data_IF_660430253934
#
_entry.id   IF_660430253934
#
_cell.length_a   1.000
_cell.length_b   1.000
_cell.length_c   1.000
_cell.angle_alpha   90.00
_cell.angle_beta   90.00
_cell.angle_gamma   90.00
#
_symmetry.space_group_name_H-M   'P 1'
#
loop_
_entity.id
_entity.type
_entity.pdbx_description
1 polymer ?
#
# COMPACT_ATOMS: atom_id res chain seq x y z
N UNK A 1 -37.90 -2.88 -29.07
CA UNK A 1 -37.16 -3.33 -29.25
C UNK A 1 -35.87 -2.78 -29.14
N UNK A 2 -35.60 -1.29 -29.68
CA UNK A 2 -33.69 -0.49 -29.70
C UNK A 2 -33.51 -0.52 -28.13
N UNK A 3 -34.24 -0.22 -27.03
CA UNK A 3 -33.40 -0.23 -25.86
C UNK A 3 -33.15 -1.08 -25.61
N UNK A 4 -33.74 -2.73 -25.15
CA UNK A 4 -33.44 -3.96 -25.36
C UNK A 4 -31.83 -4.53 -25.76
N UNK A 5 -32.04 -3.49 -27.31
CA UNK A 5 -31.02 -4.17 -28.15
C UNK A 5 -29.95 -3.17 -27.74
N UNK A 6 -29.84 -1.82 -27.40
CA UNK A 6 -28.69 -1.12 -27.05
C UNK A 6 -28.20 -1.86 -25.56
N UNK A 7 -29.27 -2.06 -24.72
CA UNK A 7 -28.69 -2.70 -23.18
C UNK A 7 -27.73 -4.21 -23.41
N UNK A 8 -28.45 -5.26 -24.54
CA UNK A 8 -27.75 -6.24 -24.83
C UNK A 8 -26.29 -6.36 -25.30
N UNK A 9 -26.16 -5.28 -26.33
CA UNK A 9 -24.59 -4.91 -26.61
C UNK A 9 -23.94 -4.65 -25.88
N UNK A 10 -24.39 -3.56 -24.86
CA UNK A 10 -23.80 -3.05 -23.61
C UNK A 10 -23.15 -3.85 -22.74
N UNK A 11 -24.12 -4.99 -22.58
CA UNK A 11 -24.13 -6.13 -21.59
C UNK A 11 -22.45 -7.05 -21.99
N UNK A 12 -22.86 -7.16 -23.72
CA UNK A 12 -21.69 -8.36 -24.29
C UNK A 12 -20.90 -7.65 -24.29
N UNK A 13 -20.43 -6.33 -24.86
CA UNK A 13 -19.16 -5.92 -24.86
C UNK A 13 -18.47 -5.55 -23.16
N UNK A 14 -19.12 -5.07 -22.26
CA UNK A 14 -18.27 -5.53 -20.71
C UNK A 14 -18.27 -7.21 -20.53
N UNK A 15 -18.77 -8.16 -20.84
CA UNK A 15 -18.32 -9.73 -20.38
C UNK A 15 -17.12 -9.75 -21.52
N UNK A 16 -17.35 -9.13 -22.70
CA UNK A 16 -15.84 -9.78 -23.23
C UNK A 16 -14.76 -8.71 -22.86
N UNK A 17 -15.02 -8.07 -22.50
CA UNK A 17 -13.88 -6.96 -21.69
C UNK A 17 -13.37 -7.47 -20.83
N UNK A 18 -14.66 -7.93 -19.86
CA UNK A 18 -14.23 -8.54 -18.90
C UNK A 18 -13.50 -9.88 -18.41
N UNK A 19 -13.76 -10.86 -19.36
CA UNK A 19 -13.22 -11.95 -20.08
C UNK A 19 -12.03 -11.52 -20.65
N UNK A 20 -11.44 -11.01 -21.71
CA UNK A 20 -10.15 -10.39 -21.95
C UNK A 20 -9.72 -9.86 -20.66
N UNK A 21 -9.41 -9.23 -19.91
CA UNK A 21 -8.77 -8.64 -18.86
C UNK A 21 -8.70 -9.27 -17.71
N UNK A 22 -9.25 -10.09 -17.54
CA UNK A 22 -9.38 -11.45 -16.83
C UNK A 22 -8.68 -12.45 -16.77
N UNK A 23 -8.39 -12.91 -18.33
CA UNK A 23 -7.87 -14.01 -18.85
C UNK A 23 -6.36 -13.17 -18.98
N UNK A 24 -5.83 -12.07 -19.56
CA UNK A 24 -4.61 -11.12 -19.41
C UNK A 24 -4.05 -11.10 -17.90
N UNK A 25 -4.83 -10.82 -16.93
CA UNK A 25 -4.82 -10.97 -15.64
C UNK A 25 -4.07 -11.78 -15.27
N UNK A 26 -5.13 -13.62 -15.72
CA UNK A 26 -4.79 -14.47 -15.05
C UNK A 26 -3.31 -15.25 -15.60
N UNK A 27 -3.05 -14.86 -16.76
CA UNK A 27 -2.01 -15.78 -17.53
C UNK A 27 -0.80 -14.64 -17.20
N UNK A 28 -0.85 -13.47 -16.88
CA UNK A 28 0.21 -12.28 -16.55
C UNK A 28 0.73 -12.98 -14.92
N UNK A 29 -0.08 -13.35 -14.14
CA UNK A 29 0.21 -13.39 -12.93
C UNK A 29 0.53 -15.53 -12.94
N UNK A 30 0.49 -15.94 -13.83
CA UNK A 30 0.72 -17.18 -14.07
C UNK A 30 2.13 -17.31 -14.79
N UNK A 31 2.45 -16.32 -15.33
CA UNK A 31 4.06 -15.91 -15.30
C UNK A 31 4.87 -15.22 -14.48
N UNK A 32 4.25 -14.36 -14.39
CA UNK A 32 5.45 -13.00 -13.52
C UNK A 32 5.90 -13.70 -12.07
N UNK A 33 4.64 -14.55 -11.35
CA UNK A 33 4.87 -14.88 -9.93
C UNK A 33 6.10 -15.77 -9.82
N UNK A 34 5.63 -16.96 -10.58
CA UNK A 34 6.30 -18.07 -10.27
C UNK A 34 8.21 -17.72 -10.99
N UNK A 35 8.03 -16.67 -12.20
CA UNK A 35 9.48 -16.13 -12.63
C UNK A 35 9.96 -15.48 -11.64
N UNK A 36 9.37 -14.54 -10.86
CA UNK A 36 9.77 -13.80 -9.99
C UNK A 36 10.74 -14.66 -8.75
N UNK A 37 9.71 -15.57 -8.07
CA UNK A 37 10.03 -16.76 -7.30
C UNK A 37 11.56 -17.49 -7.63
N UNK A 38 11.52 -17.86 -8.70
CA UNK A 38 12.11 -18.46 -9.49
C UNK A 38 14.12 -17.83 -9.57
N UNK A 39 13.89 -16.59 -10.15
CA UNK A 39 14.62 -15.21 -9.61
C UNK A 39 15.66 -15.67 -8.83
N UNK A 40 14.67 -15.03 -7.79
CA UNK A 40 15.19 -15.00 -6.45
C UNK A 40 15.51 -16.58 -5.65
N UNK A 41 15.25 -17.56 -5.99
CA UNK A 41 15.61 -18.75 -6.01
C UNK A 41 17.16 -18.85 -6.35
N UNK A 42 17.19 -18.61 -7.52
CA UNK A 42 18.64 -18.91 -8.08
C UNK A 42 19.67 -17.64 -7.56
N UNK A 43 18.83 -16.39 -7.22
CA UNK A 43 19.80 -15.24 -6.75
C UNK A 43 19.96 -15.70 -4.75
N UNK A 44 20.00 -16.67 -4.22
CA UNK A 44 20.21 -17.03 -2.87
C UNK A 44 21.87 -16.90 -2.31
N UNK A 45 22.43 -17.58 -3.61
CA UNK A 45 23.60 -16.99 -3.31
C UNK A 45 24.22 -16.14 -3.11
N UNK A 46 23.59 -15.05 -3.61
CA UNK A 46 23.94 -13.68 -4.03
C UNK A 46 23.30 -13.09 -3.11
N UNK A 47 22.28 -13.47 -1.96
CA UNK A 47 21.77 -13.12 -0.70
C UNK A 47 23.07 -13.49 0.23
N UNK A 48 23.45 -14.54 0.23
CA UNK A 48 24.47 -14.91 1.58
C UNK A 48 25.90 -14.01 1.47
N UNK A 49 26.09 -13.80 0.08
CA UNK A 49 27.66 -12.65 -0.28
C UNK A 49 27.02 -11.13 -0.17
N UNK A 50 26.08 -11.08 -0.65
CA UNK A 50 25.79 -9.36 -1.01
C UNK A 50 24.39 -9.31 -0.31
N UNK A 51 24.04 -9.19 0.64
CA UNK A 51 22.49 -9.07 1.02
C UNK A 51 21.60 -8.04 0.51
N UNK A 52 22.54 -6.48 0.92
CA UNK A 52 21.96 -5.43 0.36
C UNK A 52 21.61 -5.44 -1.48
N UNK A 53 22.50 -6.03 -1.88
CA UNK A 53 22.22 -5.97 -3.65
C UNK A 53 20.75 -6.96 -3.90
N UNK A 54 21.29 -8.06 -3.16
CA UNK A 54 19.67 -9.16 -3.16
C UNK A 54 18.73 -8.07 -3.30
N UNK A 55 18.42 -7.71 -1.65
CA UNK A 55 17.02 -6.91 -1.30
C UNK A 55 17.16 -5.52 -2.44
N UNK A 56 18.27 -5.26 -3.04
CA UNK A 56 17.72 -4.32 -3.67
C UNK A 56 16.64 -4.29 -4.98
N UNK A 57 17.53 -5.82 -6.21
CA UNK A 57 17.34 -6.51 -7.37
C UNK A 57 15.94 -6.85 -6.65
N UNK A 58 15.49 -7.69 -5.77
CA UNK A 58 14.30 -7.89 -5.13
C UNK A 58 13.30 -6.52 -4.88
N UNK A 59 13.80 -5.87 -4.46
CA UNK A 59 12.55 -4.40 -4.17
C UNK A 59 12.43 -3.94 -5.51
N UNK A 60 13.27 -3.96 -7.00
CA UNK A 60 12.82 -3.78 -8.35
C UNK A 60 11.82 -4.37 -8.90
N UNK A 61 11.94 -5.67 -8.70
CA UNK A 61 11.33 -7.02 -8.95
C UNK A 61 9.79 -6.65 -8.61
N UNK A 62 10.08 -6.45 -7.18
CA UNK A 62 8.31 -6.30 -6.41
C UNK A 62 7.65 -4.85 -7.08
N UNK A 63 8.41 -3.98 -6.83
CA UNK A 63 7.98 -3.01 -8.16
C UNK A 63 6.94 -2.93 -9.22
N UNK A 64 7.84 -3.86 -9.68
CA UNK A 64 7.41 -4.83 -11.39
C UNK A 64 6.01 -5.17 -11.28
N UNK A 65 6.16 -6.39 -10.41
CA UNK A 65 5.03 -6.99 -10.11
C UNK A 65 3.36 -6.02 -9.91
N UNK A 66 4.01 -4.65 -8.38
CA UNK A 66 2.88 -4.07 -8.10
C UNK A 66 2.40 -3.05 -9.15
N UNK A 67 3.35 -2.73 -10.32
CA UNK A 67 3.12 -2.18 -11.75
C UNK A 67 2.24 -2.69 -12.50
N UNK A 68 2.41 -4.19 -12.52
CA UNK A 68 1.11 -5.18 -13.23
C UNK A 68 -0.37 -4.36 -12.70
N UNK A 69 -0.05 -4.75 -11.08
CA UNK A 69 -1.27 -4.13 -10.54
C UNK A 69 -1.83 -3.25 -11.24
N UNK A 70 -1.25 -2.63 -11.10
CA UNK A 70 -1.29 -0.50 -11.14
C UNK A 70 -1.84 -0.54 -12.80
N UNK A 71 -2.14 -1.44 -13.79
CA UNK A 71 -1.82 -1.48 -15.18
C UNK A 71 -3.46 -1.92 -14.92
N UNK A 72 -4.06 -2.74 -14.33
CA UNK A 72 -5.33 -3.43 -14.10
C UNK A 72 -6.44 -2.28 -14.24
N UNK A 73 -6.50 -1.61 -13.18
CA UNK A 73 -6.89 -0.29 -13.36
C UNK A 73 -6.96 1.20 -14.75
N UNK A 74 -5.65 1.00 -14.89
CA UNK A 74 -4.94 1.53 -15.52
C UNK A 74 -6.01 1.52 -17.08
N UNK A 75 -5.48 0.40 -18.01
CA UNK A 75 -6.17 -0.12 -18.87
C UNK A 75 -7.84 0.11 -18.70
N UNK A 76 -8.39 0.56 -17.72
CA UNK A 76 -9.98 0.40 -17.40
C UNK A 76 -9.90 2.07 -17.47
N UNK A 77 -9.10 2.69 -17.11
CA UNK A 77 -9.66 4.26 -17.25
C UNK A 77 -10.26 4.31 -15.78
N UNK A 78 -9.49 3.52 -14.86
CA UNK A 78 -9.63 3.90 -13.16
C UNK A 78 -8.31 4.74 -13.16
N UNK A 79 -8.13 5.54 -12.95
CA UNK A 79 -7.06 7.03 -12.33
C UNK A 79 -7.23 7.68 -11.51
N UNK A 80 -5.66 7.91 -11.00
CA UNK A 80 -5.43 8.87 -9.29
C UNK A 80 -5.09 10.09 -9.71
N UNK A 81 -6.00 11.01 -8.71
CA UNK A 81 -5.78 12.52 -8.72
C UNK A 81 -5.66 12.53 -7.16
N UNK A 82 -3.78 13.18 -7.28
CA UNK A 82 -3.23 13.65 -5.97
C UNK A 82 -3.39 14.96 -5.79
N UNK A 83 -4.05 14.91 -4.14
CA UNK A 83 -3.72 16.56 -3.64
C UNK A 83 -2.81 16.75 -2.21
N UNK A 84 -2.93 17.55 -1.78
CA UNK A 84 -2.52 18.02 -0.10
C UNK A 84 -0.59 17.92 -0.81
N UNK A 85 -0.38 17.60 0.54
CA UNK A 85 0.99 17.47 0.07
C UNK A 85 2.44 16.47 -0.45
N UNK A 86 3.38 17.24 -1.02
CA UNK A 86 4.04 16.28 -1.99
C UNK A 86 5.05 15.89 -0.82
N UNK A 87 5.04 14.22 -1.16
CA UNK A 87 5.47 13.54 -0.80
C UNK A 87 6.72 12.80 -1.15
N UNK A 88 7.11 12.95 -2.35
CA UNK A 88 8.33 12.81 -3.16
C UNK A 88 9.80 12.98 -2.79
N UNK A 89 10.06 14.38 -1.85
CA UNK A 89 11.15 14.51 -1.29
C UNK A 89 11.33 13.06 0.15
N UNK A 90 10.36 12.75 0.73
CA UNK A 90 10.55 11.99 1.49
C UNK A 90 10.48 10.55 0.85
N UNK A 91 10.66 9.99 -0.14
CA UNK A 91 11.18 8.27 -0.95
C UNK A 91 11.85 7.92 -0.41
N UNK A 92 12.92 8.47 0.11
CA UNK A 92 14.35 8.12 0.74
C UNK A 92 14.29 7.69 2.41
N UNK A 93 13.45 8.59 2.97
CA UNK A 93 13.09 8.52 4.54
C UNK A 93 12.10 8.33 4.98
N UNK A 94 12.23 7.03 6.01
CA UNK A 94 11.56 6.28 6.70
C UNK A 94 10.37 6.94 7.24
N UNK A 95 9.49 6.53 6.65
CA UNK A 95 7.76 6.83 6.90
C UNK A 95 6.89 5.40 7.72
N UNK A 96 5.51 6.33 8.38
CA UNK A 96 4.64 5.70 8.67
C UNK A 96 3.67 5.88 7.78
N UNK A 97 3.10 5.25 7.10
CA UNK A 97 2.01 5.51 6.04
C UNK A 97 0.10 4.79 6.94
N UNK A 98 0.05 5.96 7.41
CA UNK A 98 -1.94 5.63 7.40
C UNK A 98 -2.81 5.81 6.38
N UNK A 99 -3.70 5.31 6.69
CA UNK A 99 -5.08 5.51 5.08
C UNK A 99 -6.20 4.60 5.94
N UNK A 100 -7.09 5.58 5.50
CA UNK A 100 -8.67 5.48 5.55
C UNK A 100 -8.66 3.93 5.05
N UNK A 101 -9.68 3.38 4.96
CA UNK A 101 -9.84 1.76 4.71
C UNK A 101 -11.24 1.38 4.31
N UNK A 102 -11.74 1.90 2.81
CA UNK A 102 -13.37 1.69 2.27
C UNK A 102 -13.25 0.55 1.64
N UNK A 103 -11.91 -0.27 0.97
CA UNK A 103 -12.45 -1.33 0.23
C UNK A 103 -11.44 -1.61 -0.33
N UNK A 104 -11.05 -3.04 -0.59
CA UNK A 104 -9.98 -4.06 -1.59
C UNK A 104 -9.19 -3.28 -2.31
N UNK A 105 -9.79 -1.97 -2.75
CA UNK A 105 -9.38 -1.09 -4.02
C UNK A 105 -8.21 -0.66 -3.94
N UNK A 106 -8.58 0.02 -2.36
CA UNK A 106 -7.40 0.98 -1.39
C UNK A 106 -5.92 0.32 -2.08
N UNK A 107 -5.75 -0.73 -1.70
CA UNK A 107 -4.51 -1.59 -2.19
C UNK A 107 -4.13 -1.49 -3.18
N UNK A 108 -4.96 -1.31 -4.23
CA UNK A 108 -4.77 -1.21 -5.79
C UNK A 108 -4.63 0.32 -6.62
N UNK A 109 -5.22 1.09 -5.61
CA UNK A 109 -5.20 2.75 -5.63
C UNK A 109 -3.67 3.10 -4.61
N UNK A 110 -3.26 2.35 -4.11
CA UNK A 110 -1.78 2.53 -3.45
C UNK A 110 -0.27 2.10 -4.08
N UNK A 111 -1.06 1.15 -4.59
CA UNK A 111 0.07 0.24 -5.90
C UNK A 111 0.22 0.87 -7.22
N UNK A 112 -1.17 1.33 -7.26
CA UNK A 112 -0.89 2.81 -8.34
C UNK A 112 -0.31 4.03 -8.09
N UNK A 113 -0.70 5.18 -7.16
CA UNK A 113 -0.29 5.84 -6.67
C UNK A 113 1.23 6.53 -6.14
N UNK A 114 1.52 5.74 -5.95
CA UNK A 114 3.42 5.13 -5.14
C UNK A 114 4.48 5.38 -6.51
N UNK A 115 3.79 4.71 -7.64
CA UNK A 115 4.82 4.25 -8.45
C UNK A 115 5.62 5.34 -8.90
N UNK A 116 5.53 6.55 -8.88
CA UNK A 116 5.93 8.09 -9.08
C UNK A 116 7.07 8.46 -8.09
N UNK A 117 6.65 7.71 -7.01
CA UNK A 117 7.13 8.15 -5.60
C UNK A 117 8.61 7.65 -5.79
N UNK A 118 9.92 7.49 -6.23
CA UNK A 118 10.96 7.26 -6.58
C UNK A 118 11.21 6.16 -6.50
N UNK A 119 12.00 5.38 -5.21
CA UNK A 119 11.92 4.48 -4.35
C UNK A 119 10.96 3.71 -3.64
N UNK A 120 10.15 4.56 -3.66
CA UNK A 120 8.69 4.27 -1.99
C UNK A 120 8.30 2.78 -2.37
N UNK A 121 7.69 2.28 -3.88
CA UNK A 121 7.25 1.04 -4.05
C UNK A 121 7.94 -0.15 -3.70
N UNK A 122 9.15 0.19 -4.23
CA UNK A 122 10.91 -0.81 -3.55
C UNK A 122 10.80 -1.49 -2.57
N UNK A 123 10.19 -0.01 -1.55
CA UNK A 123 11.18 0.32 0.02
C UNK A 123 9.92 -0.02 0.67
N UNK A 124 8.93 -0.32 0.34
CA UNK A 124 7.19 -0.32 1.27
C UNK A 124 7.30 -1.60 1.73
N UNK A 125 6.67 -1.48 3.18
CA UNK A 125 6.15 -2.82 3.79
C UNK A 125 4.89 -2.81 3.75
N UNK A 126 4.09 -3.61 3.75
CA UNK A 126 2.74 -3.62 4.24
C UNK A 126 1.94 -4.37 5.29
N UNK A 127 1.00 -4.34 6.39
CA UNK A 127 0.61 -4.80 7.37
C UNK A 127 -0.80 -5.17 6.47
N UNK A 128 -1.10 -6.75 6.17
CA UNK A 128 -2.03 -7.10 5.47
C UNK A 128 -2.82 -7.67 6.68
N UNK A 129 -3.91 -8.40 6.10
CA UNK A 129 -4.92 -9.69 6.99
C UNK A 129 -4.17 -10.50 6.40
N UNK A 130 -4.10 -11.60 7.61
CA UNK A 130 -3.83 -12.98 7.65
C UNK A 130 -4.44 -13.95 6.37
N UNK A 131 -5.67 -13.48 5.70
CA UNK A 131 -6.10 -14.37 4.59
C UNK A 131 -5.12 -14.20 3.44
N UNK A 132 -4.53 -12.95 2.94
CA UNK A 132 -3.89 -12.93 1.91
C UNK A 132 -2.59 -13.48 2.20
N UNK A 133 -1.98 -14.40 3.37
CA UNK A 133 -0.80 -15.17 3.54
C UNK A 133 -1.39 -16.26 1.91
N UNK A 134 -2.12 -16.57 1.72
CA UNK A 134 -3.09 -18.05 1.27
C UNK A 134 -3.13 -17.03 -0.34
N UNK A 135 -2.71 -16.00 -1.23
CA UNK A 135 -3.28 -16.23 -2.26
C UNK A 135 -1.79 -16.20 -2.60
N UNK A 136 -1.66 -15.73 -4.19
CA UNK A 136 -0.18 -15.56 -5.24
C UNK A 136 0.09 -14.76 -4.53
N UNK A 137 -0.09 -13.00 -4.17
CA UNK A 137 0.23 -12.48 -3.65
C UNK A 137 1.13 -12.04 -2.08
N UNK A 138 0.28 -13.01 -1.55
CA UNK A 138 0.87 -13.67 -0.17
C UNK A 138 2.08 -14.37 -0.34
N UNK A 139 2.57 -14.43 -1.54
CA UNK A 139 3.48 -15.57 -1.71
C UNK A 139 4.85 -14.46 -2.13
N UNK A 140 4.65 -13.28 -2.52
CA UNK A 140 5.21 -12.08 -3.14
C UNK A 140 5.50 -11.32 -1.98
N UNK A 141 4.31 -11.50 -1.16
CA UNK A 141 4.93 -10.18 0.29
C UNK A 141 5.27 -11.29 1.48
N UNK A 142 5.36 -12.58 1.51
CA UNK A 142 6.67 -13.18 2.45
C UNK A 142 8.19 -13.17 1.95
N UNK A 143 7.79 -13.66 0.72
CA UNK A 143 9.44 -12.90 0.18
C UNK A 143 9.54 -11.96 0.36
N UNK A 144 8.88 -10.53 0.01
CA UNK A 144 9.04 -8.87 0.38
C UNK A 144 9.45 -8.71 1.77
N UNK A 145 8.64 -9.40 2.82
CA UNK A 145 8.80 -8.92 4.21
C UNK A 145 7.32 -8.38 4.59
N UNK A 146 6.51 -8.26 3.86
CA UNK A 146 5.27 -7.93 4.41
C UNK A 146 4.76 -8.57 6.03
N UNK A 147 4.40 -8.01 6.59
CA UNK A 147 3.58 -8.65 7.89
C UNK A 147 2.08 -8.99 7.83
N UNK A 148 1.77 -10.13 8.30
CA UNK A 148 0.19 -10.58 8.24
C UNK A 148 -0.16 -10.55 9.46
N UNK A 149 -1.34 -9.71 9.92
CA UNK A 149 -1.84 -9.34 11.44
C UNK A 149 -3.15 -10.26 11.15
N UNK A 150 -3.20 -11.21 11.96
CA UNK A 150 -4.38 -11.67 12.47
C UNK A 150 -5.34 -10.94 13.32
N UNK A 151 -6.66 -11.07 12.37
CA UNK A 151 -7.88 -10.28 13.17
C UNK A 151 -8.18 -10.97 14.11
N UNK A 152 -8.83 -10.50 15.36
CA UNK A 152 -9.59 -11.22 16.54
C UNK A 152 -9.44 -10.53 17.59
N UNK A 153 -10.05 -10.68 18.81
CA UNK A 153 -9.90 -10.14 19.81
C UNK A 153 -8.38 -10.99 21.04
N UNK A 154 -8.93 -12.35 20.45
CA UNK A 154 -8.11 -13.91 21.23
C UNK A 154 -6.49 -13.71 20.69
N UNK A 155 -6.46 -12.78 19.67
CA UNK A 155 -5.00 -12.45 18.99
C UNK A 155 -3.91 -11.42 19.17
N UNK A 156 -4.97 -10.35 19.54
CA UNK A 156 -4.36 -8.95 19.55
C UNK A 156 -3.20 -8.89 19.99
N UNK A 157 -2.86 -8.98 21.26
CA UNK A 157 -1.88 -9.18 22.11
C UNK A 157 -0.64 -10.11 21.17
N UNK A 158 -1.10 -10.96 21.10
CA UNK A 158 0.17 -11.86 20.68
C UNK A 158 0.76 -11.42 19.13
N UNK A 159 -0.14 -10.75 18.10
CA UNK A 159 -0.08 -10.20 16.88
C UNK A 159 1.00 -8.96 17.19
N UNK A 160 1.07 -7.84 18.25
CA UNK A 160 1.74 -6.47 18.50
C UNK A 160 3.21 -7.19 18.69
N UNK A 161 3.39 -8.62 19.83
CA UNK A 161 4.52 -9.34 19.83
C UNK A 161 5.44 -9.57 18.19
N UNK A 162 4.16 -10.25 17.73
CA UNK A 162 4.83 -10.92 16.45
C UNK A 162 5.43 -9.55 15.66
N UNK A 163 4.72 -8.34 15.94
CA UNK A 163 5.13 -7.48 14.80
C UNK A 163 6.03 -6.76 15.24
N UNK A 164 6.38 -6.29 16.26
CA UNK A 164 7.85 -6.47 16.71
C UNK A 164 8.73 -6.92 16.11
N UNK A 165 8.61 -8.11 16.51
CA UNK A 165 10.22 -9.12 16.10
C UNK A 165 9.97 -9.14 14.70
N UNK A 166 8.96 -9.40 14.12
CA UNK A 166 8.88 -8.84 12.45
C UNK A 166 9.90 -7.46 11.91
N UNK A 167 9.13 -6.53 12.57
CA UNK A 167 9.64 -5.16 12.04
C UNK A 167 11.32 -4.98 12.45
N UNK A 168 12.11 -5.96 13.60
CA UNK A 168 13.56 -6.38 13.90
C UNK A 168 14.56 -6.63 13.21
N UNK A 169 13.41 -7.96 12.90
CA UNK A 169 14.22 -8.80 11.66
C UNK A 169 14.18 -8.53 10.23
N UNK A 170 13.14 -7.53 9.90
CA UNK A 170 12.96 -7.62 8.49
C UNK A 170 13.11 -6.16 7.80
N UNK A 171 12.59 -5.09 8.80
CA UNK A 171 12.66 -4.01 8.68
C UNK A 171 13.95 -3.24 7.82
N UNK A 172 14.64 -3.20 8.71
CA UNK A 172 16.13 -2.44 8.56
C UNK A 172 17.11 -3.69 7.63
N UNK A 173 17.05 -4.78 7.89
CA UNK A 173 17.91 -6.33 6.80
C UNK A 173 17.07 -6.50 5.60
N UNK A 174 15.87 -5.86 5.17
CA UNK A 174 15.65 -5.44 3.80
C UNK A 174 15.42 -4.79 2.71
N UNK A 175 16.25 -3.38 3.75
CA UNK A 175 16.42 -1.90 3.25
C UNK A 175 15.06 -0.97 3.02
N UNK A 176 13.75 -1.71 4.03
CA UNK A 176 12.73 -0.69 4.37
C UNK A 176 12.66 0.32 5.08
N UNK A 177 11.48 1.41 4.27
CA UNK A 177 11.41 2.46 4.78
C UNK A 177 10.23 2.65 4.57
N UNK A 178 9.25 2.32 4.04
CA UNK A 178 7.71 3.23 4.23
C UNK A 178 7.04 1.71 4.70
N UNK A 179 6.04 1.89 5.92
CA UNK A 179 5.44 1.00 6.43
C UNK A 179 4.18 1.42 6.29
N UNK A 180 3.10 0.44 5.77
CA UNK A 180 1.79 0.96 5.28
C UNK A 180 0.67 0.31 6.06
N UNK A 181 0.03 0.82 6.70
CA UNK A 181 -1.38 0.28 7.44
C UNK A 181 -2.47 1.20 7.43
N UNK A 182 -3.70 0.30 7.73
CA UNK A 182 -4.84 0.88 7.42
C UNK A 182 -5.27 0.92 9.00
N UNK A 183 -5.31 2.15 9.74
CA UNK A 183 -5.79 2.14 11.50
C UNK A 183 -7.27 1.76 11.70
N UNK A 184 -7.72 1.83 10.87
CA UNK A 184 -9.36 1.36 11.10
C UNK A 184 -10.20 -0.25 11.48
N UNK A 185 -8.27 -0.97 10.96
CA UNK A 185 -8.51 -2.57 11.17
C UNK A 185 -9.46 -3.19 10.71
N UNK A 186 -10.17 -2.66 9.11
CA UNK A 186 -10.87 -3.41 8.51
C UNK A 186 -11.73 -2.73 7.50
N UNK A 187 -12.45 -2.71 6.78
CA UNK A 187 -13.48 -1.76 5.79
C UNK A 187 -14.49 -1.48 6.37
N UNK A 188 -14.83 0.45 6.11
CA UNK A 188 -15.57 0.88 6.63
C UNK A 188 -16.64 -0.02 6.50
N UNK A 189 -17.76 -0.54 5.68
CA UNK A 189 -18.60 -0.71 5.61
C UNK A 189 -18.73 -1.99 6.87
N UNK A 190 -17.76 -2.29 7.16
CA UNK A 190 -18.33 -3.81 7.99
C UNK A 190 -17.80 -3.33 9.48
N UNK A 191 -16.78 -1.85 9.53
CA UNK A 191 -17.25 -1.65 10.89
C UNK A 191 -17.83 -0.24 11.63
N UNK A 192 -18.02 0.81 10.58
CA UNK A 192 -18.70 1.42 10.73
C UNK A 192 -19.98 1.63 11.91
N UNK A 193 -20.67 0.90 12.02
CA UNK A 193 -21.88 0.35 13.23
C UNK A 193 -21.31 -0.18 14.37
N UNK A 194 -20.24 -1.08 13.91
CA UNK A 194 -19.62 -1.54 15.50
C UNK A 194 -18.87 -0.29 16.05
N UNK A 195 -17.95 0.64 15.39
CA UNK A 195 -17.10 1.95 15.44
C UNK A 195 -18.34 3.16 16.55
N UNK A 196 -19.36 3.17 15.43
CA UNK A 196 -20.46 4.06 15.55
C UNK A 196 -20.64 4.00 17.66
N UNK A 197 -21.21 2.62 17.57
CA UNK A 197 -21.69 2.18 18.76
C UNK A 197 -20.56 2.53 19.98
N UNK A 198 -19.25 2.02 19.50
CA UNK A 198 -18.25 2.25 20.81
C UNK A 198 -17.71 3.59 20.96
N UNK A 199 -18.17 4.32 19.52
CA UNK A 199 -17.77 5.94 19.72
C UNK A 199 -19.15 6.25 21.18
N UNK A 200 -20.54 6.23 20.62
CA UNK A 200 -21.97 6.85 21.80
C UNK A 200 -21.26 6.31 22.86
N UNK A 201 -20.87 4.81 23.38
CA UNK A 201 -20.23 4.32 24.32
C UNK A 201 -19.23 5.35 25.28
N UNK A 202 -18.72 5.46 24.63
CA UNK A 202 -17.16 6.85 25.02
C UNK A 202 -17.03 8.03 25.18
N UNK A 203 -18.38 8.57 24.62
CA UNK A 203 -18.27 9.97 23.89
C UNK A 203 -17.11 10.77 23.44
N UNK A 204 -17.33 9.32 21.98
CA UNK A 204 -15.91 9.75 21.30
C UNK A 204 -17.13 10.76 19.93
N UNK A 205 -16.09 11.31 18.83
CA UNK A 205 -16.74 11.73 17.80
C UNK A 205 -17.81 10.88 16.78
N UNK A 206 -18.84 10.79 15.87
CA UNK A 206 -19.43 10.08 15.69
C UNK A 206 -19.43 10.46 14.23
N UNK A 207 -18.20 9.25 13.46
CA UNK A 207 -17.48 9.00 12.18
C UNK A 207 -18.95 8.73 11.00
N UNK A 208 -18.74 8.80 9.89
CA UNK A 208 -19.65 8.48 9.04
C UNK A 208 -19.00 8.09 7.79
N UNK A 209 -17.75 8.37 7.29
CA UNK A 209 -16.86 8.27 6.27
C UNK A 209 -15.85 7.68 6.42
N UNK A 210 -15.05 7.82 7.68
CA UNK A 210 -14.42 6.62 8.49
C UNK A 210 -14.82 6.06 9.61
N UNK A 211 -13.66 5.05 9.82
CA UNK A 211 -14.05 4.62 11.43
C UNK A 211 -12.83 4.81 12.36
N UNK A 212 -13.34 4.97 13.80
CA UNK A 212 -12.28 5.03 14.92
C UNK A 212 -11.12 4.24 14.96
N UNK A 213 -9.67 4.84 14.57
CA UNK A 213 -8.78 4.03 14.43
C UNK A 213 -8.46 2.97 15.72
N UNK A 214 -7.53 2.13 15.48
CA UNK A 214 -7.05 1.04 15.98
C UNK A 214 -5.52 1.36 16.78
N UNK A 215 -5.03 1.73 17.79
CA UNK A 215 -4.07 2.31 18.42
C UNK A 215 -2.71 1.45 18.04
N UNK A 216 -2.74 -0.33 18.44
CA UNK A 216 -2.18 -0.83 18.89
C UNK A 216 -0.61 -1.45 17.55
N UNK A 217 -0.89 -1.37 16.11
CA UNK A 217 -0.07 -1.85 15.47
C UNK A 217 0.74 0.33 15.31
N UNK A 218 0.35 0.94 15.02
CA UNK A 218 0.73 2.81 15.27
C UNK A 218 2.17 2.81 16.01
N UNK A 219 1.48 2.40 17.29
CA UNK A 219 2.04 2.14 18.61
C UNK A 219 3.52 1.77 18.51
N UNK A 220 3.42 0.19 18.29
CA UNK A 220 4.16 -0.62 18.33
C UNK A 220 4.90 -0.14 17.20
N UNK A 221 4.65 -0.23 15.63
CA UNK A 221 5.42 0.56 14.90
C UNK A 221 6.36 2.32 15.37
N UNK A 222 5.63 3.06 15.71
CA UNK A 222 6.32 4.27 16.43
C UNK A 222 7.50 4.23 17.55
N UNK A 223 7.07 2.99 18.66
CA UNK A 223 8.05 2.54 19.64
C UNK A 223 9.35 1.48 19.08
N UNK A 224 9.31 1.08 18.12
CA UNK A 224 10.05 -0.05 17.48
C UNK A 224 11.25 0.88 16.70
N UNK A 225 10.61 1.52 15.57
CA UNK A 225 11.16 2.57 14.83
C UNK A 225 11.51 4.03 14.83
N UNK A 226 10.40 4.30 15.96
CA UNK A 226 10.72 5.80 16.15
C UNK A 226 11.91 5.84 16.37
N UNK A 227 12.77 7.81 16.53
CA UNK A 227 13.88 7.95 17.02
C UNK A 227 14.33 7.62 18.50
N UNK A 228 15.91 6.65 18.64
CA UNK A 228 15.52 6.46 19.29
C UNK A 228 16.44 7.59 20.49
N UNK A 229 15.79 7.75 21.49
CA UNK A 229 16.25 8.67 22.63
C UNK A 229 17.58 8.06 22.78
N UNK A 230 18.52 8.54 22.55
CA UNK A 230 19.88 8.39 23.01
C UNK A 230 19.99 8.97 24.64
N UNK A 231 19.56 8.13 25.60
CA UNK A 231 19.44 8.34 27.12
C UNK A 231 20.57 9.89 27.14
N UNK A 232 19.92 10.64 27.38
CA UNK A 232 20.73 12.00 27.70
C UNK A 232 22.28 12.46 28.17
N UNK A 233 22.77 12.33 26.36
CA UNK A 233 24.06 13.48 25.91
C UNK A 233 23.79 14.18 25.00
N UNK A 234 23.85 15.10 24.90
CA UNK A 234 23.82 16.35 23.89
C UNK A 234 25.20 15.51 22.64
N UNK A 235 24.98 14.97 21.65
CA UNK A 235 26.20 14.82 21.17
C UNK A 235 26.68 15.88 20.43
N UNK A 236 27.87 16.30 21.41
CA UNK A 236 29.05 17.28 21.32
C UNK A 236 29.99 16.53 20.08
N UNK A 237 30.58 16.85 19.27
CA UNK A 237 31.42 16.88 17.85
C UNK A 237 32.24 15.58 18.12
N UNK A 238 32.43 14.73 17.15
CA UNK A 238 33.48 13.73 17.24
C UNK A 238 33.03 12.24 17.07
N UNK A 239 32.77 11.79 16.12
CA UNK A 239 32.12 10.54 15.43
C UNK A 239 33.66 10.03 14.91
N UNK A 240 34.21 8.91 15.29
CA UNK A 240 35.27 7.88 14.60
C UNK A 240 34.93 7.69 13.31
N UNK A 241 35.81 7.81 12.23
CA UNK A 241 35.53 7.40 11.05
C UNK A 241 35.42 5.64 10.79
N UNK A 242 34.58 5.17 11.00
CA UNK A 242 34.16 3.56 11.11
C UNK A 242 32.53 2.96 11.55
N UNK A 243 31.90 3.70 11.84
CA UNK A 243 30.80 3.18 12.46
C UNK A 243 29.89 3.55 10.72
N UNK A 244 28.97 2.52 10.55
CA UNK A 244 27.64 2.55 9.81
C UNK A 244 26.79 3.13 10.12
N UNK A 245 26.34 3.85 8.98
CA UNK A 245 25.58 5.12 8.62
C UNK A 245 23.79 4.27 9.61
N UNK A 246 24.07 4.78 11.64
CA UNK A 246 22.52 4.74 12.05
C UNK A 246 21.65 4.88 11.29
N UNK A 247 20.58 4.32 11.11
CA UNK A 247 18.98 4.26 10.73
C UNK A 247 18.94 5.25 11.43
N UNK A 248 18.00 6.36 10.79
CA UNK A 248 17.68 7.78 11.79
C UNK A 248 16.24 7.33 12.35
N UNK A 249 15.65 5.93 11.66
CA UNK A 249 14.49 6.31 12.52
C UNK A 249 13.22 6.96 11.97
N UNK A 250 12.26 6.00 11.99
CA UNK A 250 10.92 6.94 11.46
C UNK A 250 11.38 8.63 11.65
N UNK A 251 11.45 9.47 10.30
CA UNK A 251 11.35 10.68 10.23
C UNK A 251 10.01 11.71 9.81
N UNK A 252 9.05 10.41 9.61
CA UNK A 252 7.59 11.04 8.93
C UNK A 252 6.37 9.94 9.54
N UNK A 253 5.28 11.15 9.54
CA UNK A 253 4.30 9.92 9.43
C UNK A 253 3.57 10.93 8.56
N UNK A 254 2.91 10.03 7.01
CA UNK A 254 2.14 10.16 5.79
C UNK A 254 0.64 9.62 6.16
N UNK A 255 -0.26 11.21 6.30
CA UNK A 255 -1.54 10.67 6.87
C UNK A 255 -2.34 10.41 5.06
N UNK A 256 -2.75 9.31 4.45
CA UNK A 256 -3.62 9.03 3.25
C UNK A 256 -4.72 9.22 3.09
N UNK A 257 -5.66 9.67 2.73
CA UNK A 257 -7.08 9.53 2.40
C UNK A 257 -7.70 9.36 1.16
N UNK A 258 -8.16 8.10 0.76
CA UNK A 258 -8.52 7.81 -0.23
C UNK A 258 -9.83 8.13 -0.25
N UNK A 259 -10.56 8.65 -1.49
CA UNK A 259 -11.99 9.20 -1.76
C UNK A 259 -12.15 8.85 -2.68
N UNK A 260 -13.56 7.34 -3.12
CA UNK A 260 -13.84 7.13 -4.33
C UNK A 260 -15.08 8.67 -4.73
N UNK A 261 -15.30 8.71 -5.92
CA UNK A 261 -16.93 9.65 -6.12
C UNK A 261 -17.76 9.10 -5.85
N UNK A 262 -18.60 10.02 -5.39
CA UNK A 262 -19.97 9.60 -5.01
C UNK A 262 -19.89 8.87 -3.75
N UNK A 263 -19.03 8.41 -2.94
CA UNK A 263 -18.64 7.72 -1.94
C UNK A 263 -19.27 6.08 -2.47
N UNK A 264 -18.81 5.80 -3.23
CA UNK A 264 -18.98 4.31 -4.50
C UNK A 264 -17.55 3.62 -4.57
N UNK A 265 -17.07 3.07 -3.40
CA UNK A 265 -15.54 2.49 -3.45
C UNK A 265 -15.33 1.34 -3.97
N UNK A 266 -14.18 0.96 -4.96
CA UNK A 266 -14.00 -0.14 -5.93
C UNK A 266 -13.83 -1.06 -5.00
N UNK A 267 -13.53 -2.36 -5.72
CA UNK A 267 -13.05 -3.75 -5.17
C UNK A 267 -12.21 -3.80 -6.42
N UNK A 268 -11.36 -5.43 -5.74
CA UNK A 268 -10.32 -5.52 -6.49
C UNK A 268 -10.98 -6.30 -7.98
N UNK A 269 -12.38 -6.90 -7.79
CA UNK A 269 -12.82 -7.11 -8.73
C UNK A 269 -12.80 -6.32 -10.01
N UNK A 270 -13.69 -5.20 -9.40
CA UNK A 270 -13.65 -4.18 -10.25
C UNK A 270 -12.34 -3.52 -11.08
N UNK A 271 -11.34 -3.67 -10.48
CA UNK A 271 -9.84 -2.91 -10.75
C UNK A 271 -9.68 -4.28 -11.59
N UNK A 272 -9.90 -5.53 -11.14
CA UNK A 272 -9.40 -6.77 -12.38
C UNK A 272 -10.45 -6.78 -13.64
N UNK A 273 -11.82 -6.60 -13.51
CA UNK A 273 -13.35 -6.49 -14.96
C UNK A 273 -12.75 -5.84 -15.57
N UNK A 274 -13.07 -4.67 -15.10
CA UNK A 274 -13.06 -3.16 -16.13
C UNK A 274 -15.00 -2.93 -15.74
N UNK A 275 -15.76 -3.40 -15.24
CA UNK A 275 -16.87 -3.24 -15.73
C UNK A 275 -17.65 -2.34 -15.18
N UNK A 276 -16.99 -1.17 -14.70
CA UNK A 276 -17.98 0.49 -14.22
C UNK A 276 -16.99 0.84 -15.16
N UNK A 277 -18.09 2.14 -15.38
CA UNK A 277 -17.57 3.19 -16.52
C UNK A 277 -16.19 3.60 -15.77
N UNK A 278 -15.26 4.19 -16.59
CA UNK A 278 -13.64 5.25 -16.20
C UNK A 278 -14.46 5.91 -15.00
N UNK A 279 -13.24 6.21 -14.06
CA UNK A 279 -13.29 6.93 -13.00
C UNK A 279 -12.21 7.47 -12.66
N UNK A 280 -12.20 8.95 -11.58
CA UNK A 280 -10.60 9.14 -10.80
C UNK A 280 -10.91 8.94 -9.60
N UNK A 281 -10.05 7.88 -9.11
CA UNK A 281 -10.05 7.82 -7.16
C UNK A 281 -8.84 8.99 -6.94
N UNK A 282 -9.72 9.56 -5.86
CA UNK A 282 -8.97 10.97 -5.57
C UNK A 282 -8.27 10.34 -3.87
N UNK A 283 -6.65 11.02 -3.62
CA UNK A 283 -6.17 10.77 -2.90
C UNK A 283 -5.08 12.00 -2.41
N UNK A 284 -5.72 12.22 -0.74
CA UNK A 284 -4.97 13.70 -0.14
C UNK A 284 -3.96 12.82 0.83
N UNK A 285 -2.71 14.05 0.76
CA UNK A 285 -1.66 13.48 1.72
C UNK A 285 -1.45 14.71 2.62
N UNK A 286 -1.13 14.38 3.48
CA UNK A 286 -0.84 15.15 5.07
C UNK A 286 0.61 14.45 5.24
N UNK A 287 1.61 15.30 5.95
CA UNK A 287 2.86 15.18 6.17
C UNK A 287 3.00 15.64 7.89
N UNK A 288 3.13 14.71 8.68
CA UNK A 288 3.80 15.05 9.87
C UNK A 288 5.62 14.51 10.28
N UNK A 289 6.28 15.91 10.32
CA UNK A 289 7.98 15.35 10.98
C UNK A 289 7.51 14.51 12.37
N UNK A 290 8.20 13.21 12.60
CA UNK A 290 8.03 12.47 13.78
C UNK A 290 8.04 12.96 14.85
N UNK A 291 9.00 14.37 15.45
CA UNK A 291 9.15 14.89 15.87
C UNK A 291 7.81 15.12 16.68
N UNK A 292 6.80 15.28 15.95
CA UNK A 292 5.30 16.38 16.42
C UNK A 292 4.80 14.83 16.42
N UNK A 293 4.79 13.82 16.36
CA UNK A 293 4.00 12.76 16.86
C UNK A 293 4.05 12.44 18.28
N UNK A 294 3.20 11.99 19.24
CA UNK A 294 3.49 11.56 20.42
C UNK A 294 3.27 10.33 19.97
N UNK A 295 4.17 9.94 21.67
CA UNK A 295 4.73 8.43 21.86
C UNK A 295 3.77 7.63 22.88
N UNK A 296 3.72 8.70 23.80
CA UNK A 296 2.77 8.19 24.71
C UNK A 296 1.25 7.95 24.54
N UNK A 297 0.86 6.53 24.53
CA UNK A 297 -0.57 5.91 24.97
C UNK A 297 -1.76 6.51 24.60
N UNK A 298 -1.91 7.63 25.91
CA UNK A 298 -2.87 8.13 25.54
C UNK A 298 -3.45 9.39 24.67
N UNK A 299 -1.52 10.51 24.51
CA UNK A 299 -1.35 11.32 23.87
C UNK A 299 -1.40 11.27 22.46
N UNK A 300 -1.29 10.00 21.37
CA UNK A 300 -1.25 9.38 20.73
C UNK A 300 -2.52 8.89 20.30
N UNK A 301 -3.23 8.05 21.09
CA UNK A 301 -4.83 7.90 20.81
C UNK A 301 -5.40 9.38 20.32
N UNK A 302 -5.48 10.20 20.71
CA UNK A 302 -6.14 11.38 20.66
C UNK A 302 -5.67 12.05 19.27
N UNK A 303 -4.03 12.10 19.27
CA UNK A 303 -3.51 12.33 18.17
C UNK A 303 -4.20 11.82 16.95
N UNK A 304 -4.38 10.29 17.17
CA UNK A 304 -4.82 9.29 16.08
C UNK A 304 -6.25 9.54 15.82
N UNK A 305 -7.13 10.34 16.63
CA UNK A 305 -8.51 9.94 16.85
C UNK A 305 -8.69 11.34 15.38
N UNK A 306 -8.03 12.52 16.06
CA UNK A 306 -8.12 13.73 15.36
C UNK A 306 -7.60 13.31 13.94
N UNK A 307 -6.89 12.77 13.62
CA UNK A 307 -6.47 12.22 12.23
C UNK A 307 -7.36 11.77 11.31
N UNK A 308 -8.24 11.20 12.32
CA UNK A 308 -9.59 10.20 11.60
C UNK A 308 -10.95 11.18 11.28
N UNK A 309 -10.99 12.42 12.62
CA UNK A 309 -11.86 13.39 12.53
C UNK A 309 -11.56 14.07 11.45
N UNK A 310 -10.25 14.82 11.21
CA UNK A 310 -9.74 15.11 9.79
C UNK A 310 -10.34 14.65 8.97
N UNK A 311 -10.35 13.51 8.61
CA UNK A 311 -10.26 12.93 7.29
C UNK A 311 -12.15 12.47 7.39
N UNK A 312 -12.74 12.13 8.71
CA UNK A 312 -14.35 12.96 8.43
C UNK A 312 -14.48 13.92 7.69
N UNK A 313 -14.20 14.98 7.91
CA UNK A 313 -14.50 16.77 7.06
C UNK A 313 -13.88 16.65 6.08
N UNK A 314 -12.59 16.05 5.68
CA UNK A 314 -12.34 16.04 3.87
C UNK A 314 -12.85 15.37 3.30
N UNK A 315 -13.31 14.08 4.00
CA UNK A 315 -14.06 13.17 2.98
C UNK A 315 -16.06 13.80 3.00
N UNK A 316 -16.34 14.32 3.78
CA UNK A 316 -17.58 14.90 4.05
C UNK A 316 -17.24 16.22 2.90
N UNK A 317 -16.64 16.72 2.90
CA UNK A 317 -16.48 18.14 1.98
C UNK A 317 -16.17 17.49 0.83
N UNK A 318 -15.44 16.27 0.22
CA UNK A 318 -15.25 16.02 -0.96
C UNK A 318 -16.45 15.83 -1.71
N UNK A 319 -17.16 14.70 -0.72
CA UNK A 319 -18.90 14.18 -1.68
C UNK A 319 -19.66 15.16 -1.22
N UNK A 320 -19.77 15.96 -1.21
CA UNK A 320 -20.66 17.54 -1.59
C UNK A 320 -20.38 18.48 -2.65
N UNK A 321 -18.68 18.50 -2.97
CA UNK A 321 -18.17 19.29 -3.61
C UNK A 321 -17.32 18.75 -4.90
N UNK A 322 -16.93 17.61 -4.86
CA UNK A 322 -16.45 17.00 -5.86
C UNK A 322 -14.48 16.86 -5.66
N UNK A 323 -14.15 17.89 -4.78
CA UNK A 323 -13.15 18.33 -4.47
C UNK A 323 -12.64 18.24 -2.99
N UNK A 324 -11.12 18.58 -2.76
CA UNK A 324 -10.49 18.11 -1.28
C UNK A 324 -10.81 20.08 -0.38
N UNK A 325 -11.15 20.24 0.53
CA UNK A 325 -10.81 21.24 0.57
C UNK A 325 -9.91 22.34 0.34
N UNK A 326 -9.28 23.78 0.07
CA UNK A 326 -8.65 23.99 -0.28
C UNK A 326 -7.78 24.80 1.29
N UNK A 327 -6.50 24.86 1.41
CA UNK A 327 -5.94 25.64 2.55
C UNK A 327 -6.99 27.28 3.25
N UNK A 328 -6.96 27.11 4.02
CA UNK A 328 -6.70 28.68 4.52
C UNK A 328 -6.38 29.93 3.69
N UNK A 329 -7.05 30.34 2.80
CA UNK A 329 -6.52 31.84 2.01
C UNK A 329 -6.55 31.49 0.72
N UNK A 330 -6.45 30.24 0.21
CA UNK A 330 -6.72 29.60 -1.03
C UNK A 330 -7.96 29.30 -2.22
N UNK A 331 -8.03 29.81 -3.19
CA UNK A 331 -9.62 29.39 -3.70
C UNK A 331 -9.47 27.96 -3.97
N UNK A 332 -8.55 27.48 -4.42
CA UNK A 332 -8.45 26.05 -5.13
C UNK A 332 -7.29 25.18 -4.12
N UNK A 333 -7.54 24.17 -4.26
CA UNK A 333 -6.13 23.37 -3.72
C UNK A 333 -5.00 22.95 -5.02
N UNK A 334 -4.24 22.53 -4.62
CA UNK A 334 -3.21 22.20 -5.98
C UNK A 334 -3.52 20.64 -6.12
N UNK A 335 -3.54 20.11 -7.56
CA UNK A 335 -3.96 19.07 -7.63
C UNK A 335 -3.04 18.21 -8.95
N UNK A 336 -3.08 17.02 -8.81
CA UNK A 336 -1.55 16.21 -9.73
C UNK A 336 -2.46 15.23 -9.96
N UNK A 337 -2.90 14.93 -11.46
CA UNK A 337 -2.97 13.67 -11.90
C UNK A 337 -1.62 12.59 -11.79
N UNK A 338 -1.67 11.48 -10.99
CA UNK A 338 -1.02 10.86 -11.48
C UNK A 338 -0.92 9.81 -12.42
N UNK A 339 0.40 9.77 -13.10
CA UNK A 339 0.86 9.19 -14.36
C UNK A 339 1.70 7.97 -13.96
N UNK A 340 1.25 6.80 -14.83
CA UNK A 340 1.99 5.72 -14.79
C UNK A 340 2.66 5.92 -16.62
N UNK A 341 4.16 5.58 -16.42
CA UNK A 341 4.43 5.24 -18.06
C UNK A 341 4.22 4.20 -18.46
N UNK A 342 3.78 4.72 -19.58
CA UNK A 342 3.13 3.69 -20.38
C UNK A 342 4.49 2.43 -21.23
N UNK A 343 5.78 3.04 -21.67
CA UNK A 343 6.87 2.75 -22.40
C UNK A 343 7.65 1.42 -20.91
N UNK A 344 7.63 2.11 -20.27
CA UNK A 344 8.05 1.34 -19.05
C UNK A 344 6.95 0.26 -18.76
N UNK A 345 6.16 0.36 -18.59
CA UNK A 345 4.93 -0.33 -18.46
C UNK A 345 5.19 -1.76 -19.51
N UNK A 346 5.16 -1.26 -20.62
CA UNK A 346 5.37 -2.33 -21.72
C UNK A 346 6.45 -2.93 -21.04
N UNK A 347 7.45 -2.35 -21.58
CA UNK A 347 8.52 -3.48 -20.57
C UNK A 347 8.76 -4.33 -20.13
N UNK A 348 7.80 -3.98 -18.79
CA UNK A 348 8.08 -4.71 -17.74
C UNK A 348 7.05 -5.72 -17.92
N UNK A 349 6.00 -5.43 -18.10
CA UNK A 349 4.69 -6.73 -19.18
C UNK A 349 5.73 -7.71 -20.31
N UNK A 350 6.61 -7.14 -21.01
CA UNK A 350 7.48 -7.95 -21.86
C UNK A 350 8.72 -8.54 -21.03
N UNK A 351 8.90 -8.20 -20.25
CA UNK A 351 9.96 -9.13 -19.63
C UNK A 351 8.78 -9.80 -18.97
N UNK A 352 8.24 -9.50 -18.30
CA UNK A 352 7.54 -10.97 -17.88
C UNK A 352 6.85 -12.06 -17.99
N UNK A 353 6.69 -12.23 -19.81
CA UNK A 353 6.09 -13.02 -20.35
C UNK A 353 7.66 -13.39 -20.86
N UNK A 354 8.73 -12.68 -21.09
CA UNK A 354 9.57 -13.62 -21.55
C UNK A 354 10.09 -14.67 -20.77
N UNK A 355 10.40 -13.96 -19.44
CA UNK A 355 10.87 -14.75 -18.03
C UNK A 355 9.67 -15.83 -17.95
N UNK A 356 8.78 -15.95 -18.49
CA UNK A 356 7.67 -16.91 -18.54
C UNK A 356 7.96 -18.20 -19.09
N UNK A 357 8.51 -17.61 -20.38
CA UNK A 357 8.63 -18.75 -21.55
C UNK A 357 10.35 -19.05 -21.59
N UNK A 358 11.16 -18.42 -20.52
CA UNK A 358 12.40 -18.76 -20.40
C UNK A 358 12.56 -20.18 -19.54
N UNK A 359 11.20 -19.64 -17.88
CA UNK A 359 11.05 -20.73 -17.15
C UNK A 359 11.04 -21.76 -17.40
N UNK A 360 9.96 -21.94 -18.22
CA UNK A 360 9.53 -22.72 -18.64
C UNK A 360 10.19 -23.86 -19.89
N UNK A 361 10.59 -23.32 -20.75
CA UNK A 361 11.94 -23.70 -21.28
C UNK A 361 12.57 -24.01 -20.36
N UNK A 362 13.55 -23.64 -19.73
CA UNK A 362 14.54 -24.32 -18.74
C UNK A 362 13.40 -25.57 -17.88
N UNK A 363 12.88 -25.59 -17.61
CA UNK A 363 12.29 -26.67 -16.19
C UNK A 363 11.77 -27.88 -17.52
N UNK A 364 11.21 -27.66 -18.53
CA UNK A 364 11.12 -28.77 -19.50
C UNK A 364 12.25 -29.58 -19.79
N UNK A 365 13.58 -28.49 -20.32
CA UNK A 365 14.62 -29.00 -20.51
C UNK A 365 14.81 -29.95 -19.01
N UNK A 366 14.91 -29.20 -17.95
CA UNK A 366 15.44 -30.42 -17.21
C UNK A 366 14.97 -31.41 -16.90
N UNK A 367 13.67 -31.47 -16.83
CA UNK A 367 12.55 -32.51 -16.95
C UNK A 367 12.89 -34.05 -17.62
N UNK A 368 12.98 -33.96 -19.06
CA UNK A 368 13.71 -34.48 -20.22
C UNK A 368 14.90 -34.61 -19.93
N UNK A 369 15.48 -34.02 -19.07
CA UNK A 369 17.16 -35.13 -18.87
C UNK A 369 17.01 -35.80 -17.61
N UNK A 370 15.82 -36.01 -16.75
CA UNK A 370 15.70 -36.51 -15.59
C UNK A 370 15.05 -37.37 -15.95
N UNK A 371 14.29 -37.58 -16.65
CA UNK A 371 12.49 -38.57 -16.82
C UNK A 371 12.47 -38.73 -18.26
#
# INVERSE_FOLDING_TARGET
MAPHLHTARKLFWILMNSLLRFTFMFVNNCVAIPSYCLYLLVLQPLRVVDAPTFWYIEGVMFRWLLAMVASWGWCAGYTVTEWGDDVRPMSEDEAMVIVNHQSTGDVCTLMMCLQDKGTVVRKMMWLMDHVFKYTNFGVVSLIHGDFFIRQGKAHREKQLVYLKDHLDKYYYSRDRKWIVLFPEGGFLRKRRETSQSFAKKKDLPYLTHVTLPRLGATEIILKTLGPQQENGILGTEGNPPGQSIKAKGLQWVIDMTIAYPNARPMDIQTWIFGYRDPTVTHVHYRTYPIKDVPVESEALTDWLYQRFVEKEKLLAHFYKTGAFPPPDGQKELASRNMTLDNVWLLIVQTFAFASGYMWYSVLTHIYCWFF
#
